data_IF_219046382729
#
_entry.id   IF_219046382729
#
_cell.length_a   1.000
_cell.length_b   1.000
_cell.length_c   1.000
_cell.angle_alpha   90.00
_cell.angle_beta   90.00
_cell.angle_gamma   90.00
#
_symmetry.space_group_name_H-M   'P 1'
#
loop_
_entity.id
_entity.type
_entity.pdbx_description
1 polymer ?
#
# COMPACT_ATOMS: atom_id res chain seq x y z
N UNK A 1 29.70 -15.44 -19.07
CA UNK A 1 31.19 -16.24 -18.38
C UNK A 1 30.79 -17.69 -18.41
N UNK A 2 30.83 -18.82 -19.17
CA UNK A 2 30.35 -20.25 -19.02
C UNK A 2 31.30 -20.30 -17.53
N UNK A 3 31.05 -20.89 -16.43
CA UNK A 3 31.89 -22.23 -15.12
C UNK A 3 31.11 -23.30 -15.56
N UNK A 4 32.39 -24.12 -16.60
CA UNK A 4 32.06 -24.70 -16.77
C UNK A 4 30.68 -25.61 -17.31
N UNK A 5 29.58 -26.10 -16.85
CA UNK A 5 28.04 -26.31 -17.23
C UNK A 5 27.27 -25.83 -17.03
N UNK A 6 27.56 -24.29 -16.02
CA UNK A 6 26.62 -23.23 -15.19
C UNK A 6 27.27 -22.00 -16.15
N UNK A 7 26.41 -20.80 -16.00
CA UNK A 7 26.75 -19.88 -16.61
C UNK A 7 26.68 -18.64 -15.40
N UNK A 8 27.58 -17.92 -15.21
CA UNK A 8 28.10 -16.78 -14.24
C UNK A 8 27.23 -15.16 -14.96
N UNK A 9 26.73 -15.09 -14.59
CA UNK A 9 26.02 -13.51 -15.34
C UNK A 9 26.95 -12.11 -14.03
N UNK A 10 27.76 -11.70 -14.51
CA UNK A 10 28.42 -11.39 -14.14
C UNK A 10 27.79 -9.38 -13.96
N UNK A 11 26.79 -9.27 -15.44
CA UNK A 11 26.85 -7.95 -15.49
C UNK A 11 25.60 -8.07 -16.39
N UNK A 12 24.16 -7.64 -16.42
CA UNK A 12 23.38 -7.68 -16.87
C UNK A 12 22.99 -5.95 -16.64
N UNK A 13 22.77 -5.69 -18.10
CA UNK A 13 22.24 -3.90 -17.83
C UNK A 13 21.18 -3.76 -18.71
N UNK A 14 20.05 -3.67 -18.32
CA UNK A 14 19.04 -3.22 -19.81
C UNK A 14 18.55 -2.05 -18.91
N UNK A 15 18.64 -0.80 -20.18
CA UNK A 15 17.88 0.66 -19.87
C UNK A 15 17.07 0.95 -21.07
N UNK A 16 15.84 2.14 -20.49
CA UNK A 16 15.30 2.77 -21.91
C UNK A 16 15.07 3.88 -20.79
N UNK A 17 13.88 5.10 -21.58
CA UNK A 17 13.91 6.16 -21.04
C UNK A 17 13.14 6.58 -19.50
N UNK A 18 12.50 5.30 -19.27
CA UNK A 18 11.77 4.84 -17.83
C UNK A 18 12.46 4.33 -16.70
N UNK A 19 13.67 4.10 -17.02
CA UNK A 19 14.77 3.19 -15.82
C UNK A 19 15.88 2.40 -16.31
N UNK A 20 16.61 1.84 -15.32
CA UNK A 20 17.45 0.97 -15.49
C UNK A 20 17.23 -0.18 -14.74
N UNK A 21 18.07 -1.36 -15.43
CA UNK A 21 17.80 -2.96 -14.24
C UNK A 21 19.22 -2.84 -14.87
N UNK A 22 19.97 -3.17 -13.44
CA UNK A 22 20.92 -3.90 -13.27
C UNK A 22 21.45 -4.99 -12.45
N UNK A 23 22.15 -5.90 -13.26
CA UNK A 23 21.74 -7.36 -12.11
C UNK A 23 23.00 -7.93 -12.44
N UNK A 24 22.97 -8.87 -11.51
CA UNK A 24 24.29 -10.18 -11.10
C UNK A 24 23.89 -11.53 -10.54
N UNK A 25 24.32 -12.66 -11.10
CA UNK A 25 24.09 -14.06 -10.95
C UNK A 25 24.02 -15.02 -11.35
N UNK A 26 23.64 -16.40 -11.64
CA UNK A 26 23.87 -17.69 -11.98
C UNK A 26 22.51 -18.12 -12.60
N UNK A 27 22.75 -18.70 -13.88
CA UNK A 27 21.76 -19.81 -14.41
C UNK A 27 22.16 -21.26 -13.99
N UNK A 28 22.17 -22.04 -13.68
CA UNK A 28 22.05 -23.11 -13.57
C UNK A 28 21.84 -24.47 -14.41
N UNK A 29 22.63 -24.28 -16.15
CA UNK A 29 21.80 -24.73 -17.04
C UNK A 29 21.73 -26.53 -17.17
N UNK A 30 22.98 -27.13 -15.71
CA UNK A 30 23.02 -28.18 -16.41
C UNK A 30 22.56 -29.07 -15.16
N UNK A 31 21.87 -30.45 -15.58
CA UNK A 31 20.72 -31.49 -14.81
C UNK A 31 19.39 -30.94 -15.44
N UNK A 32 18.67 -32.09 -15.02
CA UNK A 32 17.21 -32.11 -15.19
C UNK A 32 16.51 -30.77 -14.88
N UNK A 33 16.83 -29.95 -14.09
CA UNK A 33 16.33 -28.74 -13.52
C UNK A 33 17.14 -27.44 -13.45
N UNK A 34 16.87 -27.25 -15.06
CA UNK A 34 17.46 -25.64 -14.80
C UNK A 34 16.98 -24.44 -13.89
N UNK A 35 17.95 -23.71 -13.14
CA UNK A 35 17.58 -22.96 -12.25
C UNK A 35 18.43 -21.22 -12.65
N UNK A 36 17.58 -20.30 -11.89
CA UNK A 36 18.14 -19.05 -12.67
C UNK A 36 18.01 -18.13 -11.13
N UNK A 37 19.17 -17.50 -10.79
CA UNK A 37 19.09 -16.71 -9.48
C UNK A 37 19.36 -15.26 -9.87
N UNK A 38 18.71 -14.28 -9.59
CA UNK A 38 19.69 -13.08 -9.97
C UNK A 38 19.58 -12.37 -8.54
N UNK A 39 20.43 -11.07 -8.13
CA UNK A 39 20.74 -10.18 -7.43
C UNK A 39 20.76 -8.61 -8.53
N UNK A 40 19.68 -7.92 -8.54
CA UNK A 40 19.13 -7.31 -9.15
C UNK A 40 18.68 -5.42 -8.22
N UNK A 41 18.95 -4.72 -9.30
CA UNK A 41 18.63 -3.71 -8.28
C UNK A 41 18.12 -2.87 -9.75
N UNK A 42 16.44 -1.90 -9.70
CA UNK A 42 15.22 -1.63 -10.78
C UNK A 42 15.79 0.00 -10.32
N UNK A 43 16.42 0.89 -10.97
CA UNK A 43 15.84 2.11 -10.79
C UNK A 43 14.92 2.70 -11.87
N UNK A 44 13.78 3.01 -11.60
CA UNK A 44 12.67 3.25 -12.00
C UNK A 44 12.18 5.42 -12.23
N UNK A 45 12.73 6.07 -13.30
CA UNK A 45 12.25 7.21 -13.26
C UNK A 45 10.98 7.94 -13.03
N UNK A 46 10.27 7.13 -13.74
CA UNK A 46 8.71 7.17 -13.78
C UNK A 46 7.73 5.71 -13.36
N UNK A 47 7.62 5.28 -12.39
CA UNK A 47 6.46 4.21 -12.40
C UNK A 47 5.38 4.18 -13.13
N UNK A 48 4.56 5.01 -13.38
CA UNK A 48 3.44 5.19 -14.39
C UNK A 48 4.04 4.96 -16.42
N UNK A 49 5.05 5.18 -16.39
CA UNK A 49 5.97 5.52 -17.68
C UNK A 49 6.10 3.75 -17.86
N UNK A 50 6.81 3.34 -16.49
CA UNK A 50 7.35 1.91 -16.47
C UNK A 50 6.03 0.79 -16.70
N UNK A 51 4.84 1.33 -15.94
CA UNK A 51 3.93 0.39 -15.78
C UNK A 51 3.24 0.07 -17.27
N UNK A 52 2.97 1.26 -17.73
CA UNK A 52 2.77 1.06 -19.01
C UNK A 52 2.90 0.34 -19.99
N UNK A 53 4.14 0.26 -20.18
CA UNK A 53 5.08 -0.89 -20.69
C UNK A 53 4.78 -2.44 -20.94
N UNK A 54 4.21 -2.76 -19.45
CA UNK A 54 3.52 -3.93 -19.16
C UNK A 54 1.99 -4.14 -19.52
N UNK A 55 1.35 -3.32 -19.99
CA UNK A 55 -0.31 -3.22 -20.21
C UNK A 55 -0.96 -2.44 -18.84
N UNK A 56 -0.31 -1.46 -17.86
CA UNK A 56 -1.12 -1.27 -16.98
C UNK A 56 -0.78 0.40 -16.60
N UNK A 57 -1.52 0.72 -18.01
CA UNK A 57 -1.71 2.04 -17.97
C UNK A 57 -2.23 2.75 -16.94
N UNK A 58 -1.90 4.33 -16.60
CA UNK A 58 -2.80 4.66 -15.87
C UNK A 58 -3.60 4.40 -14.51
N UNK A 59 -1.92 3.72 -13.84
CA UNK A 59 -2.34 3.02 -12.74
C UNK A 59 -1.80 3.45 -11.42
N UNK A 60 -0.30 4.85 -11.67
CA UNK A 60 0.13 5.10 -11.32
C UNK A 60 0.70 6.51 -12.42
N UNK A 61 0.81 7.67 -11.45
CA UNK A 61 1.60 8.75 -12.33
C UNK A 61 2.74 9.20 -11.40
N UNK A 62 3.49 9.34 -12.02
CA UNK A 62 5.05 9.69 -11.77
C UNK A 62 5.90 8.56 -10.56
N UNK A 63 6.15 8.85 -9.45
CA UNK A 63 6.96 7.82 -8.43
C UNK A 63 7.83 7.34 -8.86
N UNK A 64 9.24 8.26 -8.98
CA UNK A 64 10.16 7.58 -9.49
C UNK A 64 10.96 6.19 -8.14
N UNK A 65 11.14 5.13 -8.79
CA UNK A 65 10.85 3.83 -8.00
C UNK A 65 12.51 2.85 -7.61
N UNK A 66 12.70 2.50 -6.67
CA UNK A 66 13.95 1.67 -6.70
C UNK A 66 13.42 0.17 -5.71
N UNK A 67 13.98 -0.50 -6.78
CA UNK A 67 13.79 -1.95 -5.99
C UNK A 67 15.14 -2.30 -6.06
N UNK A 68 15.42 -3.71 -4.63
CA UNK A 68 16.69 -4.39 -4.81
C UNK A 68 16.33 -5.48 -4.35
N UNK A 69 16.90 -6.39 -4.78
CA UNK A 69 16.93 -7.84 -4.08
C UNK A 69 17.20 -9.01 -5.09
N UNK A 70 16.99 -10.30 -3.90
CA UNK A 70 17.57 -11.43 -5.34
C UNK A 70 16.55 -12.01 -5.55
N UNK A 71 16.32 -12.62 -6.63
CA UNK A 71 15.32 -13.48 -6.96
C UNK A 71 15.75 -14.85 -8.11
N UNK A 72 14.68 -15.67 -7.86
CA UNK A 72 15.56 -17.27 -8.47
C UNK A 72 13.81 -17.81 -8.79
N UNK A 73 14.68 -18.25 -9.68
CA UNK A 73 12.79 -19.07 -10.78
C UNK A 73 13.98 -20.23 -11.22
N UNK A 74 12.59 -21.74 -11.72
CA UNK A 74 12.76 -22.20 -12.48
C UNK A 74 13.44 -22.41 -14.01
N UNK A 75 14.16 -22.67 -14.86
CA UNK A 75 14.44 -22.05 -16.06
C UNK A 75 15.73 -20.85 -16.22
N UNK A 76 15.94 -20.90 -17.00
CA UNK A 76 16.56 -19.75 -18.29
C UNK A 76 16.10 -18.67 -17.67
N UNK A 77 17.41 -17.70 -18.12
CA UNK A 77 17.14 -16.40 -17.44
C UNK A 77 16.00 -15.25 -18.71
N UNK A 78 15.46 -16.15 -19.76
CA UNK A 78 14.54 -15.27 -20.41
C UNK A 78 12.96 -16.22 -20.12
N UNK A 79 13.50 -17.49 -19.39
CA UNK A 79 11.94 -17.95 -18.87
C UNK A 79 11.50 -17.39 -17.66
N UNK A 80 11.25 -16.12 -17.23
CA UNK A 80 10.74 -16.21 -15.88
C UNK A 80 9.05 -16.75 -15.50
N UNK A 81 9.51 -17.64 -14.49
CA UNK A 81 8.61 -18.59 -14.45
C UNK A 81 8.00 -17.87 -12.36
N UNK A 82 6.72 -17.43 -12.69
CA UNK A 82 5.92 -16.85 -11.59
C UNK A 82 5.78 -17.89 -10.64
N UNK A 83 4.91 -19.06 -10.95
CA UNK A 83 4.84 -20.32 -10.07
C UNK A 83 6.34 -20.54 -9.42
N UNK A 84 7.34 -21.00 -9.89
CA UNK A 84 8.60 -21.22 -9.09
C UNK A 84 9.34 -19.51 -8.43
N UNK A 85 8.91 -18.66 -8.57
CA UNK A 85 9.81 -17.70 -8.22
C UNK A 85 9.78 -17.30 -6.67
N UNK A 86 11.21 -17.34 -6.52
CA UNK A 86 11.60 -17.32 -5.00
C UNK A 86 12.62 -16.29 -4.41
N UNK A 87 12.11 -15.58 -3.49
CA UNK A 87 13.43 -14.63 -3.16
C UNK A 87 13.23 -13.33 -1.86
N UNK A 88 13.73 -12.60 -2.19
CA UNK A 88 13.16 -11.34 -1.69
C UNK A 88 13.76 -10.10 -2.00
N UNK A 89 13.19 -9.08 -1.81
CA UNK A 89 13.79 -7.61 -2.51
C UNK A 89 12.50 -6.66 -1.33
N UNK A 90 13.54 -5.61 -1.55
CA UNK A 90 12.81 -3.87 -1.08
C UNK A 90 12.23 -3.13 -1.91
N UNK A 91 11.24 -2.55 -1.59
CA UNK A 91 10.78 -1.24 -2.22
C UNK A 91 10.87 -0.14 -1.96
N UNK A 92 11.31 1.14 -2.63
CA UNK A 92 11.03 2.57 -1.68
C UNK A 92 10.61 3.66 -2.85
N UNK A 93 9.46 3.97 -3.11
CA UNK A 93 9.26 4.83 -4.46
C UNK A 93 8.57 6.22 -4.11
N UNK A 94 9.53 7.05 -4.70
CA UNK A 94 8.95 8.71 -3.63
C UNK A 94 7.41 9.23 -4.47
N UNK A 95 7.30 10.85 -4.67
CA UNK A 95 6.27 11.13 -4.69
C UNK A 95 5.26 10.79 -6.12
N UNK A 96 3.97 10.46 -5.85
CA UNK A 96 3.53 9.62 -6.63
C UNK A 96 2.16 10.15 -6.47
N UNK A 97 0.96 9.53 -7.43
CA UNK A 97 -0.72 9.58 -7.29
C UNK A 97 -0.92 8.07 -7.80
N UNK A 98 -1.37 7.85 -7.51
CA UNK A 98 -2.56 6.59 -7.73
C UNK A 98 -3.60 7.00 -8.52
N UNK A 99 -3.64 6.92 -9.76
CA UNK A 99 -5.01 6.81 -11.11
C UNK A 99 -6.55 6.05 -9.75
N UNK A 100 -7.33 6.51 -10.38
CA UNK A 100 -8.79 5.56 -10.17
C UNK A 100 -8.48 4.99 -11.70
N UNK A 101 -8.11 3.67 -11.09
CA UNK A 101 -8.42 2.36 -12.22
C UNK A 101 -10.14 2.81 -12.59
N UNK A 102 -10.29 2.91 -13.86
CA UNK A 102 -11.64 2.57 -14.07
C UNK A 102 -11.82 1.20 -14.60
N UNK A 103 -12.89 0.52 -13.83
CA UNK A 103 -13.53 -1.01 -14.22
C UNK A 103 -13.58 -1.29 -15.67
N UNK A 104 -13.34 -0.44 -16.39
CA UNK A 104 -14.42 -0.04 -18.13
C UNK A 104 -13.68 -0.47 -19.44
N UNK A 105 -12.41 -0.80 -18.90
CA UNK A 105 -11.62 -1.22 -20.29
C UNK A 105 -11.55 -2.71 -20.21
N UNK A 106 -12.05 -3.38 -20.99
CA UNK A 106 -12.53 -4.55 -21.44
C UNK A 106 -13.76 -5.62 -20.93
N UNK A 107 -14.63 -4.85 -22.44
CA UNK A 107 -15.56 -4.98 -22.88
C UNK A 107 -16.41 -6.73 -22.87
N UNK A 108 -17.63 -7.12 -22.59
CA UNK A 108 -18.61 -6.56 -23.17
C UNK A 108 -19.71 -7.05 -22.43
N UNK A 109 -20.40 -6.03 -22.09
CA UNK A 109 -22.38 -6.21 -22.10
C UNK A 109 -22.79 -7.20 -21.64
N UNK A 110 -23.54 -7.11 -20.01
CA UNK A 110 -24.19 -7.96 -19.47
C UNK A 110 -25.26 -7.04 -18.40
N UNK A 111 -26.23 -6.70 -18.77
CA UNK A 111 -27.64 -5.73 -18.55
C UNK A 111 -28.01 -6.55 -17.26
N UNK A 112 -28.11 -6.25 -16.20
CA UNK A 112 -29.22 -6.80 -15.15
C UNK A 112 -28.52 -6.42 -13.69
N UNK A 113 -28.94 -5.79 -12.72
CA UNK A 113 -28.97 -5.94 -11.38
C UNK A 113 -27.84 -4.33 -10.73
N UNK A 114 -28.36 -3.39 -11.26
CA UNK A 114 -27.65 -2.48 -9.92
C UNK A 114 -29.03 -1.33 -9.94
N UNK A 115 -30.18 -1.44 -10.88
CA UNK A 115 -31.63 -0.60 -10.25
C UNK A 115 -32.20 -0.88 -9.01
N UNK A 116 -31.37 -1.03 -7.89
CA UNK A 116 -31.67 -1.16 -6.84
C UNK A 116 -30.53 -1.07 -5.65
N UNK A 117 -29.92 0.25 -5.70
CA UNK A 117 -29.93 1.21 -4.12
C UNK A 117 -29.71 2.27 -4.29
N UNK A 118 -30.85 2.70 -4.57
CA UNK A 118 -31.13 4.27 -4.79
C UNK A 118 -31.07 4.93 -3.21
N UNK A 119 -30.68 5.70 -3.11
CA UNK A 119 -30.97 7.18 -2.24
C UNK A 119 -30.84 7.45 -0.88
N UNK A 120 -29.68 7.85 -0.05
CA UNK A 120 -29.74 8.67 0.51
C UNK A 120 -27.93 7.96 1.65
N UNK A 121 -27.19 8.69 1.67
CA UNK A 121 -26.67 9.04 2.43
C UNK A 121 -24.86 8.93 1.77
N UNK A 122 -24.48 10.41 1.95
CA UNK A 122 -23.17 10.94 1.59
C UNK A 122 -22.76 12.15 1.52
N UNK A 123 -22.23 12.92 1.71
CA UNK A 123 -21.24 14.06 1.83
C UNK A 123 -20.22 14.00 0.86
N UNK A 124 -20.26 15.04 0.14
CA UNK A 124 -19.42 14.73 -1.29
C UNK A 124 -18.00 14.36 -0.83
N UNK A 125 -17.71 13.09 -0.95
CA UNK A 125 -15.93 12.63 -1.18
C UNK A 125 -15.67 12.19 -2.25
N UNK A 126 -16.69 12.81 -3.35
CA UNK A 126 -16.82 12.84 -5.09
C UNK A 126 -14.91 13.80 -5.14
N UNK A 127 -15.06 15.15 -4.25
CA UNK A 127 -14.09 15.67 -4.28
C UNK A 127 -12.59 15.26 -3.68
N UNK A 128 -12.74 14.58 -2.70
CA UNK A 128 -11.08 13.89 -2.27
C UNK A 128 -11.10 12.75 -3.01
N UNK A 129 -11.81 11.93 -3.53
CA UNK A 129 -11.30 11.52 -4.60
C UNK A 129 -11.43 11.61 -6.49
N UNK A 130 -11.63 12.55 -6.66
CA UNK A 130 -11.87 12.71 -8.11
C UNK A 130 -10.11 12.72 -9.19
N UNK A 131 -9.51 13.10 -8.31
CA UNK A 131 -8.30 12.78 -9.12
C UNK A 131 -7.08 11.89 -8.99
N UNK A 132 -8.00 11.11 -8.04
CA UNK A 132 -7.02 9.94 -7.21
C UNK A 132 -6.37 10.19 -5.63
N UNK A 133 -5.58 9.38 -5.48
CA UNK A 133 -4.46 9.08 -4.35
C UNK A 133 -3.32 9.67 -4.09
N UNK A 134 -2.98 10.98 -3.69
CA UNK A 134 -1.62 11.33 -3.81
C UNK A 134 -0.37 10.58 -2.44
N UNK A 135 0.02 10.32 -2.97
CA UNK A 135 1.32 9.84 -2.24
C UNK A 135 2.91 10.37 -2.08
N UNK A 136 3.30 10.22 -0.86
CA UNK A 136 4.93 11.16 -0.59
C UNK A 136 6.08 10.11 -1.09
N UNK A 137 5.60 8.91 -0.46
CA UNK A 137 6.42 7.31 -0.55
C UNK A 137 5.57 6.15 -0.24
N UNK A 138 6.20 4.94 -0.85
CA UNK A 138 6.04 3.43 -0.90
C UNK A 138 7.15 3.24 -0.30
N UNK A 139 7.43 2.09 0.63
CA UNK A 139 8.16 1.27 1.26
C UNK A 139 8.22 0.08 1.87
N UNK A 140 8.85 -0.83 1.46
CA UNK A 140 8.44 -2.27 2.27
C UNK A 140 9.16 -3.24 1.93
N UNK A 141 9.13 -4.14 2.38
CA UNK A 141 10.02 -5.32 1.80
C UNK A 141 8.85 -6.67 1.53
N UNK A 142 9.21 -7.47 0.85
CA UNK A 142 8.59 -8.64 -0.08
C UNK A 142 9.63 -9.87 -0.04
N UNK A 143 9.16 -10.61 0.73
CA UNK A 143 9.50 -12.49 0.61
C UNK A 143 8.53 -13.46 -0.36
N UNK A 144 9.16 -13.74 -1.41
CA UNK A 144 8.16 -14.22 -2.35
C UNK A 144 8.95 -16.28 -2.46
N UNK A 145 7.47 -16.86 -2.19
CA UNK A 145 7.84 -18.24 -2.44
C UNK A 145 6.77 -18.55 -3.20
N UNK A 146 7.71 -19.87 -3.96
CA UNK A 146 6.75 -20.49 -4.96
C UNK A 146 5.43 -19.46 -6.17
N UNK A 147 6.22 -18.09 -6.06
CA UNK A 147 5.05 -17.41 -6.58
C UNK A 147 4.31 -17.20 -5.79
N UNK A 148 4.02 -17.15 -4.09
CA UNK A 148 3.33 -16.10 -3.13
C UNK A 148 3.97 -15.44 -2.32
N UNK A 149 3.73 -13.77 -2.71
CA UNK A 149 4.75 -13.45 -2.42
C UNK A 149 3.73 -12.70 -0.68
N UNK A 150 4.38 -12.27 0.02
CA UNK A 150 4.18 -12.03 1.10
C UNK A 150 4.72 -10.60 2.15
N UNK A 151 4.50 -9.79 2.47
CA UNK A 151 4.90 -8.33 3.32
C UNK A 151 3.94 -8.11 4.39
N UNK A 152 4.78 -7.38 5.35
CA UNK A 152 4.68 -7.34 6.84
C UNK A 152 4.19 -5.99 7.22
N UNK A 153 5.10 -4.83 6.59
CA UNK A 153 5.74 -3.78 6.31
C UNK A 153 5.65 -3.25 5.29
N UNK A 154 4.52 -3.43 4.16
CA UNK A 154 4.35 -2.58 3.42
C UNK A 154 3.71 -1.05 3.54
N UNK A 155 4.47 0.21 3.72
CA UNK A 155 3.73 1.24 3.85
C UNK A 155 3.48 2.36 2.91
N UNK A 156 2.57 3.07 2.70
CA UNK A 156 2.31 4.06 2.10
C UNK A 156 2.00 5.28 2.53
N UNK A 157 3.02 6.22 2.57
CA UNK A 157 2.76 7.96 3.44
C UNK A 157 2.13 8.65 2.36
N UNK A 158 1.47 9.72 2.83
CA UNK A 158 0.58 10.52 2.09
C UNK A 158 -0.11 11.62 2.90
N UNK A 159 -0.42 12.68 1.99
CA UNK A 159 -0.81 14.37 2.34
C UNK A 159 -1.87 14.07 3.08
N UNK A 160 -2.83 13.27 2.84
CA UNK A 160 -4.26 12.47 3.43
C UNK A 160 -4.14 11.42 4.39
N UNK A 161 -3.79 10.53 4.24
CA UNK A 161 -3.35 9.29 4.81
C UNK A 161 -2.17 8.59 5.47
N UNK A 162 -1.79 7.67 6.11
CA UNK A 162 -0.79 6.90 5.98
C UNK A 162 -1.81 5.32 6.23
N UNK A 163 -0.87 4.64 5.64
CA UNK A 163 -1.57 3.33 4.72
C UNK A 163 -0.51 2.17 5.31
N UNK A 164 -0.96 1.29 5.93
CA UNK A 164 -0.40 -0.04 6.53
C UNK A 164 -0.94 -1.20 5.56
N UNK A 165 0.21 -1.96 5.32
CA UNK A 165 -0.45 -3.24 4.56
C UNK A 165 0.33 -4.31 4.98
N UNK A 166 -0.08 -5.56 5.32
CA UNK A 166 0.32 -6.68 5.71
C UNK A 166 -0.16 -7.83 5.02
N UNK A 167 0.03 -9.02 5.05
CA UNK A 167 -0.30 -9.99 4.08
C UNK A 167 0.21 -10.88 3.07
N UNK A 168 -0.61 -11.61 2.06
CA UNK A 168 0.04 -12.17 1.02
C UNK A 168 -0.62 -12.29 -0.32
N UNK A 169 0.09 -12.68 -1.17
CA UNK A 169 -0.70 -12.43 -2.30
C UNK A 169 -0.10 -14.06 -3.59
N UNK A 170 -0.77 -14.38 -4.40
CA UNK A 170 -0.38 -15.40 -5.17
C UNK A 170 -0.35 -15.07 -5.89
N UNK A 171 0.82 -14.91 -7.21
CA UNK A 171 0.64 -13.82 -8.14
C UNK A 171 0.34 -15.02 -9.57
N UNK A 172 0.81 -16.05 -9.13
CA UNK A 172 -0.12 -17.14 -10.29
C UNK A 172 -1.79 -17.27 -10.50
N UNK A 173 -1.98 -17.09 -9.32
CA UNK A 173 -3.14 -16.98 -9.25
C UNK A 173 -4.47 -15.57 -9.07
N UNK A 174 -3.27 -14.35 -9.37
CA UNK A 174 -3.64 -13.19 -9.19
C UNK A 174 -4.96 -13.08 -8.06
N UNK A 175 -4.56 -13.66 -7.31
CA UNK A 175 -5.26 -13.52 -5.62
C UNK A 175 -4.41 -13.21 -4.38
N UNK A 176 -5.58 -12.14 -3.44
CA UNK A 176 -4.82 -11.60 -2.56
C UNK A 176 -5.50 -11.59 -1.07
N UNK A 177 -4.89 -11.75 0.09
CA UNK A 177 -5.05 -11.83 1.76
C UNK A 177 -4.58 -10.99 2.02
N UNK A 178 -4.99 -9.53 2.39
CA UNK A 178 -4.32 -8.37 3.00
C UNK A 178 -4.85 -7.97 4.08
N UNK A 179 -4.44 -7.69 5.25
CA UNK A 179 -4.92 -6.50 6.22
C UNK A 179 -4.42 -5.58 5.57
N UNK A 180 -5.68 -3.99 5.85
CA UNK A 180 -4.76 -3.01 5.46
C UNK A 180 -5.43 -2.03 6.29
N UNK A 181 -4.93 -1.38 7.05
CA UNK A 181 -5.17 0.00 7.93
C UNK A 181 -4.68 1.43 7.49
N UNK A 182 -5.72 1.81 7.40
CA UNK A 182 -5.41 3.59 7.18
C UNK A 182 -5.82 4.32 8.18
N UNK A 183 -4.98 5.24 7.80
CA UNK A 183 -4.98 6.35 9.57
C UNK A 183 -4.59 7.61 8.80
N UNK A 184 -5.85 8.77 8.78
CA UNK A 184 -6.24 9.99 8.30
C UNK A 184 -4.99 10.68 9.02
N UNK A 185 -4.21 11.66 8.03
CA UNK A 185 -3.59 13.04 8.77
C UNK A 185 -4.56 13.98 9.10
N UNK A 186 -4.51 14.18 10.33
CA UNK A 186 -5.25 15.24 10.22
C UNK A 186 -3.90 16.63 10.37
N UNK A 187 -4.15 17.42 8.86
CA UNK A 187 -3.94 18.50 9.25
C UNK A 187 -3.74 18.80 9.69
N UNK A 188 -3.22 19.88 11.14
CA UNK A 188 -3.18 20.83 11.61
C UNK A 188 -4.15 22.34 11.83
N UNK A 189 -4.70 22.56 10.64
CA UNK A 189 -5.58 23.36 9.83
C UNK A 189 -6.91 23.16 9.96
N UNK A 190 -7.69 22.35 10.10
CA UNK A 190 -9.19 21.67 10.10
C UNK A 190 -10.00 21.36 11.40
N UNK A 191 -10.35 21.82 11.71
CA UNK A 191 -11.69 22.00 13.10
C UNK A 191 -12.60 21.02 13.15
N UNK A 192 -12.24 20.13 11.89
CA UNK A 192 -13.91 19.37 11.40
C UNK A 192 -13.90 18.43 12.49
N UNK A 193 -12.59 18.11 13.18
CA UNK A 193 -13.21 16.74 14.26
C UNK A 193 -13.82 17.00 15.16
N UNK A 194 -13.73 18.91 15.29
CA UNK A 194 -14.78 19.11 16.97
C UNK A 194 -16.17 19.20 16.11
N UNK A 195 -16.59 19.43 14.81
CA UNK A 195 -17.84 19.26 13.96
C UNK A 195 -18.44 17.68 14.24
N UNK A 196 -17.90 17.37 14.11
CA UNK A 196 -18.22 15.68 13.82
C UNK A 196 -18.44 15.38 15.38
N UNK A 197 -17.81 15.73 16.41
CA UNK A 197 -17.64 15.58 18.11
C UNK A 197 -19.31 15.97 18.48
N UNK A 198 -19.52 17.10 18.34
CA UNK A 198 -20.53 17.79 18.56
C UNK A 198 -21.86 16.85 17.38
N UNK A 199 -21.88 16.90 16.34
CA UNK A 199 -23.18 15.82 15.90
C UNK A 199 -23.25 14.60 16.34
N UNK A 200 -22.22 13.74 16.88
CA UNK A 200 -22.58 12.26 17.10
C UNK A 200 -23.19 12.51 18.63
N UNK A 201 -22.41 13.12 19.67
CA UNK A 201 -23.36 13.50 20.93
C UNK A 201 -22.98 15.07 21.45
N UNK A 202 -23.70 15.99 21.34
CA UNK A 202 -23.86 17.08 21.98
C UNK A 202 -23.49 17.31 23.20
N UNK A 203 -23.17 16.69 24.28
CA UNK A 203 -22.72 16.69 25.40
C UNK A 203 -21.35 16.77 25.37
N UNK A 204 -20.70 15.65 24.77
CA UNK A 204 -19.23 15.73 24.87
C UNK A 204 -18.59 16.43 23.59
N UNK A 205 -19.31 17.22 22.33
CA UNK A 205 -18.91 18.24 21.65
C UNK A 205 -18.65 19.26 23.49
N UNK A 206 -19.80 19.51 24.02
CA UNK A 206 -19.30 20.88 24.63
C UNK A 206 -18.50 20.63 25.62
N UNK A 207 -17.91 19.84 26.42
CA UNK A 207 -16.76 20.10 27.40
C UNK A 207 -15.49 19.79 26.78
N UNK A 208 -15.25 19.11 24.99
CA UNK A 208 -13.93 19.02 24.65
C UNK A 208 -13.47 20.91 23.65
N UNK A 209 -14.80 21.80 23.61
CA UNK A 209 -15.07 22.65 22.88
C UNK A 209 -14.96 23.85 24.24
N UNK A 210 -15.15 23.52 25.25
CA UNK A 210 -14.89 24.19 26.52
C UNK A 210 -13.24 23.67 27.27
N UNK A 211 -12.40 22.51 26.79
CA UNK A 211 -11.34 22.35 27.40
C UNK A 211 -10.32 22.36 26.23
N UNK A 212 -10.92 22.82 25.00
CA UNK A 212 -10.07 23.59 24.07
C UNK A 212 -9.36 24.95 24.15
N UNK A 213 -9.55 25.53 24.83
CA UNK A 213 -9.48 26.76 25.49
C UNK A 213 -7.85 27.31 26.19
N UNK A 214 -7.66 25.58 26.84
CA UNK A 214 -6.79 25.65 27.72
C UNK A 214 -5.45 24.72 26.99
N UNK A 215 -5.86 23.88 25.89
CA UNK A 215 -4.74 22.87 26.05
C UNK A 215 -3.65 22.92 24.46
N UNK A 216 -3.29 24.61 24.52
CA UNK A 216 -2.72 25.19 23.52
C UNK A 216 -1.43 24.42 23.46
N UNK A 217 -0.69 23.47 24.17
CA UNK A 217 0.81 23.36 24.22
C UNK A 217 1.36 22.22 24.30
N UNK A 218 1.06 20.91 24.49
CA UNK A 218 1.20 20.00 24.71
C UNK A 218 -0.22 18.39 24.01
N UNK A 219 -0.14 18.36 22.85
CA UNK A 219 -0.92 17.56 22.21
C UNK A 219 -1.00 17.40 20.30
N UNK A 220 0.40 17.23 19.88
CA UNK A 220 0.62 16.92 18.52
C UNK A 220 0.48 16.04 18.40
N UNK A 221 0.74 14.73 19.01
CA UNK A 221 0.39 13.40 19.05
C UNK A 221 -0.43 12.68 19.45
N UNK A 222 -1.49 12.83 20.48
CA UNK A 222 -2.61 11.97 20.87
C UNK A 222 -3.32 11.85 19.76
N UNK A 223 -3.93 12.73 19.09
CA UNK A 223 -5.38 13.08 18.25
C UNK A 223 -5.26 12.45 16.98
N UNK A 224 -3.44 11.94 16.01
CA UNK A 224 -3.67 11.53 15.42
C UNK A 224 -3.92 9.71 15.20
N UNK A 225 -4.06 9.12 16.37
CA UNK A 225 -3.91 8.39 16.88
C UNK A 225 -6.11 7.28 17.31
N UNK A 226 -6.26 8.19 17.01
CA UNK A 226 -7.62 7.86 17.53
C UNK A 226 -8.75 7.70 16.71
N UNK A 227 -8.55 7.44 15.32
CA UNK A 227 -9.46 6.95 14.09
C UNK A 227 -8.28 6.75 12.91
N UNK A 228 -8.09 4.86 13.46
CA UNK A 228 -7.59 4.03 11.98
C UNK A 228 -8.53 3.00 11.61
N UNK A 229 -8.52 3.06 10.69
CA UNK A 229 -9.98 2.20 10.03
C UNK A 229 -8.71 0.60 9.39
N UNK A 230 -9.62 -0.39 9.81
CA UNK A 230 -9.25 -1.78 9.48
C UNK A 230 -10.06 -2.43 8.21
N UNK A 231 -9.07 -2.70 7.63
CA UNK A 231 -10.12 -3.64 6.25
C UNK A 231 -9.34 -5.38 6.14
N UNK A 232 -9.94 -5.89 6.12
CA UNK A 232 -9.52 -7.00 5.15
C UNK A 232 -9.87 -7.25 3.82
N UNK A 233 -8.88 -7.19 2.99
CA UNK A 233 -9.03 -7.35 1.37
C UNK A 233 -8.61 -8.82 1.05
N UNK A 234 -9.27 -9.56 0.15
CA UNK A 234 -9.65 -10.77 -0.19
C UNK A 234 -9.77 -10.89 -1.54
N UNK A 235 -9.85 -12.09 -2.28
CA UNK A 235 -10.35 -12.40 -3.59
C UNK A 235 -9.71 -12.23 -4.34
N UNK A 236 -9.66 -12.13 -5.78
CA UNK A 236 -8.85 -11.65 -7.13
C UNK A 236 -8.76 -10.16 -7.19
N UNK A 237 -7.63 -10.13 -8.10
CA UNK A 237 -7.24 -8.62 -8.36
C UNK A 237 -8.35 -7.50 -8.97
N UNK A 238 -8.92 -8.30 -9.67
CA UNK A 238 -10.08 -7.76 -10.41
C UNK A 238 -11.20 -7.72 -9.86
N UNK A 239 -11.39 -8.63 -9.03
CA UNK A 239 -12.81 -8.61 -7.97
C UNK A 239 -12.38 -8.88 -6.84
N UNK A 240 -11.74 -7.82 -5.99
CA UNK A 240 -11.09 -7.87 -4.78
C UNK A 240 -12.71 -7.66 -3.64
N UNK A 241 -12.35 -8.74 -2.73
CA UNK A 241 -13.50 -8.34 -1.83
C UNK A 241 -13.11 -7.72 -0.38
N UNK A 242 -13.53 -6.45 0.06
CA UNK A 242 -13.35 -5.76 0.74
C UNK A 242 -14.21 -5.66 2.19
N UNK A 243 -14.30 -6.17 3.28
CA UNK A 243 -14.64 -6.33 4.27
C UNK A 243 -13.94 -4.74 5.39
N UNK A 244 -14.73 -4.38 6.27
CA UNK A 244 -14.64 -3.69 6.67
C UNK A 244 -14.32 -4.64 9.02
N UNK A 245 -13.28 -4.52 9.03
CA UNK A 245 -12.92 -5.40 10.33
C UNK A 245 -12.61 -5.12 11.30
N UNK A 246 -12.62 -3.56 11.56
CA UNK A 246 -12.90 -2.77 13.02
C UNK A 246 -13.10 -1.18 13.10
N UNK A 247 -13.13 -0.76 14.06
CA UNK A 247 -12.46 0.88 14.48
C UNK A 247 -12.07 0.58 15.88
N UNK A 248 -10.56 0.46 16.13
CA UNK A 248 -10.12 1.17 17.42
C UNK A 248 -10.04 2.05 17.27
N UNK A 249 -10.96 2.96 18.63
CA UNK A 249 -10.71 4.17 19.20
C UNK A 249 -9.72 3.86 19.93
N UNK A 250 -8.19 4.77 20.13
CA UNK A 250 -7.38 4.12 21.54
C UNK A 250 -7.95 4.84 22.40
N UNK A 251 -7.78 3.90 23.88
CA UNK A 251 -8.38 4.04 24.96
C UNK A 251 -7.95 5.04 25.50
N UNK A 252 -8.46 6.26 25.45
CA UNK A 252 -7.94 7.40 26.37
C UNK A 252 -7.97 7.23 27.82
N UNK A 253 -6.40 6.73 28.50
CA UNK A 253 -6.54 6.64 29.71
C UNK A 253 -6.21 8.27 30.22
N UNK A 254 -7.61 8.51 30.85
CA UNK A 254 -7.31 9.62 31.65
C UNK A 254 -6.43 9.85 33.17
N UNK A 255 -5.74 10.87 32.72
CA UNK A 255 -5.01 10.98 33.60
C UNK A 255 -5.65 10.55 35.29
N UNK A 256 -4.94 9.74 36.26
CA UNK A 256 -5.60 9.43 37.39
C UNK A 256 -6.31 10.69 38.03
N UNK A 257 -7.32 10.53 38.88
CA UNK A 257 -7.80 12.20 39.58
C UNK A 257 -6.90 12.08 40.79
N UNK A 258 -5.77 13.42 41.02
CA UNK A 258 -5.20 13.27 42.19
C UNK A 258 -6.22 13.14 43.38
N UNK A 259 -5.92 12.52 44.04
CA UNK A 259 -6.78 12.01 45.51
C UNK A 259 -6.57 13.23 46.35
N UNK A 260 -7.52 14.34 46.20
CA UNK A 260 -7.51 15.06 47.53
C UNK A 260 -7.70 14.56 49.09
N UNK A 261 -6.22 14.65 49.56
CA UNK A 261 -5.97 14.34 50.82
C UNK A 261 -6.13 15.54 51.72
N UNK A 262 -7.12 15.89 52.28
CA UNK A 262 -6.87 17.09 53.21
C UNK A 262 -6.70 16.94 54.76
N UNK A 263 -5.66 17.35 55.02
CA UNK A 263 -5.42 17.05 56.67
C UNK A 263 -4.32 18.24 57.34
N UNK A 264 -4.94 19.36 57.91
CA UNK A 264 -4.54 19.85 59.38
C UNK A 264 -3.81 21.34 58.69
#
# INVERSE_FOLDING_TARGET
>A
QPRGVDWQIQHLLLTNDDGKLSAQGWWRAAGRAQQTTLDAELDITDAGRYLARFGLPDAIRGAPTKVHGQLGWAGGPQAFDYPTLSGAFSIQAGQGRFTKLDPGAGKLLGVLSLQSLQRRLTLDFRDLFGEGFAFDEITGDMRIQNGIMKSDNLRIGGPAARVAISGETDIAKETQQLKVRVQPTLSAGVSVGAAVLLLANPIVGAAVAAGSLLAQKVMQDPIEQMFSYEYAVSGGWTDPQVERTGRQAATVVGPAAAAENGGK
#
